data_IF_581647359104
#
_entry.id   IF_581647359104
#
_cell.length_a   1.000
_cell.length_b   1.000
_cell.length_c   1.000
_cell.angle_alpha   90.00
_cell.angle_beta   90.00
_cell.angle_gamma   90.00
#
_symmetry.space_group_name_H-M   'P 1'
#
loop_
_entity.id
_entity.type
_entity.pdbx_description
1 polymer ?
#
# COMPACT_ATOMS: atom_id res chain seq x y z
N UNK A 1 32.64 -19.01 5.50
CA UNK A 1 32.26 -17.98 5.60
C UNK A 1 31.43 -17.28 4.74
N UNK A 2 29.89 -17.44 5.18
CA UNK A 2 28.95 -16.89 4.27
C UNK A 2 28.40 -15.71 5.07
N UNK A 3 28.05 -14.31 3.84
CA UNK A 3 27.98 -13.22 5.15
C UNK A 3 26.40 -13.31 4.77
N UNK A 4 26.46 -13.69 5.49
CA UNK A 4 24.42 -13.33 5.34
C UNK A 4 24.39 -11.72 5.74
N UNK A 5 23.93 -10.89 4.11
CA UNK A 5 24.11 -9.34 4.30
C UNK A 5 22.15 -9.25 5.22
N UNK A 6 22.06 -8.37 6.12
CA UNK A 6 21.17 -8.40 6.72
C UNK A 6 20.51 -6.87 5.90
N UNK A 7 19.65 -7.47 4.55
CA UNK A 7 18.61 -6.50 3.77
C UNK A 7 17.44 -6.91 3.94
N UNK A 8 16.96 -6.61 4.85
CA UNK A 8 15.43 -6.26 5.37
C UNK A 8 14.51 -7.33 4.47
N UNK A 9 14.24 -8.31 5.37
CA UNK A 9 12.69 -8.72 5.24
C UNK A 9 11.78 -7.09 4.87
N UNK A 10 11.47 -6.60 3.58
CA UNK A 10 10.79 -5.38 3.44
C UNK A 10 9.47 -5.98 2.70
N UNK A 11 8.77 -7.12 2.94
CA UNK A 11 7.37 -8.06 2.16
C UNK A 11 6.85 -8.41 3.65
N UNK A 12 6.49 -8.21 4.60
CA UNK A 12 6.11 -7.69 5.30
C UNK A 12 4.98 -6.85 6.02
N UNK A 13 4.30 -6.35 6.19
CA UNK A 13 3.77 -4.89 5.99
C UNK A 13 3.99 -4.27 7.19
N UNK A 14 4.39 -3.10 7.65
CA UNK A 14 4.98 -1.82 8.29
C UNK A 14 4.74 -2.44 10.13
N UNK A 15 5.77 -3.04 10.29
CA UNK A 15 5.68 -3.74 11.76
C UNK A 15 5.43 -2.57 12.82
N UNK A 16 5.50 -0.80 12.24
CA UNK A 16 5.04 0.17 13.14
C UNK A 16 3.91 0.12 13.43
N UNK A 17 3.08 -0.71 12.21
CA UNK A 17 1.64 -0.54 11.85
C UNK A 17 0.90 -1.77 12.95
N UNK A 18 1.52 -2.78 13.33
CA UNK A 18 1.64 -4.04 13.90
C UNK A 18 1.16 -3.14 15.14
N UNK A 19 -0.35 -3.74 16.31
CA UNK A 19 -1.07 -3.97 17.16
C UNK A 19 -1.56 -2.18 17.09
N UNK A 20 -1.47 -1.31 16.08
CA UNK A 20 -1.91 -0.31 16.06
C UNK A 20 -3.28 -0.32 15.85
N UNK A 21 -4.53 0.56 16.10
CA UNK A 21 -5.88 0.73 16.27
C UNK A 21 -6.12 0.99 14.35
N UNK A 22 -6.93 0.34 13.86
CA UNK A 22 -7.36 0.49 12.61
C UNK A 22 -7.60 2.19 11.99
N UNK A 23 -8.17 2.55 12.82
CA UNK A 23 -9.16 3.77 12.85
C UNK A 23 -8.05 5.15 12.96
N UNK A 24 -6.71 4.70 13.58
CA UNK A 24 -5.83 6.05 13.68
C UNK A 24 -5.48 6.32 12.94
N UNK A 25 -5.16 8.21 12.78
CA UNK A 25 -4.67 8.23 11.51
C UNK A 25 -3.56 8.16 11.77
N UNK A 26 -2.67 7.72 10.48
CA UNK A 26 -1.77 7.29 9.82
C UNK A 26 -0.57 8.68 10.87
N UNK A 27 0.72 8.32 10.71
CA UNK A 27 1.53 9.13 11.29
C UNK A 27 2.54 9.47 10.50
N UNK A 28 3.31 10.72 10.35
CA UNK A 28 3.98 11.15 9.27
C UNK A 28 5.20 10.09 8.69
N UNK A 29 5.68 9.39 9.75
CA UNK A 29 6.44 8.53 9.79
C UNK A 29 6.04 7.23 8.60
N UNK A 30 5.37 6.99 8.96
CA UNK A 30 4.49 6.17 8.44
C UNK A 30 4.39 5.36 6.87
N UNK A 31 3.71 7.29 7.18
CA UNK A 31 2.94 8.28 5.25
C UNK A 31 4.44 7.97 4.58
N UNK A 32 5.47 8.82 4.94
CA UNK A 32 6.50 9.14 4.11
C UNK A 32 7.26 7.47 3.57
N UNK A 33 7.07 6.61 4.77
CA UNK A 33 7.62 4.80 4.21
C UNK A 33 6.80 4.75 3.34
N UNK A 34 5.27 4.56 3.47
CA UNK A 34 4.70 4.12 2.14
C UNK A 34 4.50 5.03 0.84
N UNK A 35 4.54 6.22 0.51
CA UNK A 35 4.96 7.35 -0.10
C UNK A 35 6.25 6.90 -0.93
N UNK A 36 7.05 6.54 -0.24
CA UNK A 36 7.96 5.64 -0.65
C UNK A 36 8.28 4.25 -1.15
N UNK A 37 7.39 3.41 -1.14
CA UNK A 37 7.46 2.27 -1.22
C UNK A 37 6.23 2.06 -2.12
N UNK A 38 5.68 3.22 -2.50
CA UNK A 38 4.67 3.14 -3.52
C UNK A 38 5.13 3.88 -4.76
N UNK A 39 6.53 4.26 -4.89
CA UNK A 39 7.46 4.60 -5.95
C UNK A 39 7.23 3.64 -6.86
N UNK A 40 7.01 3.42 -8.15
CA UNK A 40 6.94 2.23 -9.47
C UNK A 40 7.12 2.52 -10.48
N UNK A 41 7.43 1.88 -11.21
CA UNK A 41 8.40 1.92 -12.42
C UNK A 41 7.41 2.20 -13.42
N UNK A 42 6.10 2.40 -13.25
CA UNK A 42 5.41 2.66 -14.42
C UNK A 42 4.51 3.81 -14.02
N UNK A 43 4.49 4.49 -14.84
CA UNK A 43 3.58 5.76 -15.08
C UNK A 43 2.43 5.90 -14.34
N UNK A 44 1.56 5.00 -15.22
CA UNK A 44 0.67 5.07 -14.82
C UNK A 44 0.16 4.56 -13.17
N UNK A 45 0.75 3.96 -12.62
CA UNK A 45 0.27 3.47 -11.48
C UNK A 45 1.44 4.36 -9.99
N UNK A 46 2.24 5.51 -10.47
CA UNK A 46 2.82 6.12 -10.03
C UNK A 46 1.96 7.41 -9.68
N UNK A 47 0.94 7.92 -11.32
CA UNK A 47 0.34 9.08 -11.15
C UNK A 47 -1.27 8.36 -10.14
N UNK A 48 -1.69 7.59 -10.08
CA UNK A 48 -2.89 6.89 -9.55
C UNK A 48 -2.38 7.06 -7.69
N UNK A 49 -1.52 7.06 -7.61
CA UNK A 49 -0.75 6.83 -6.10
C UNK A 49 -0.26 8.79 -5.41
N UNK A 50 -0.03 9.07 -6.46
CA UNK A 50 0.08 10.61 -6.17
C UNK A 50 -0.89 11.33 -6.06
N UNK A 51 -1.86 11.00 -6.98
CA UNK A 51 -3.62 11.31 -6.87
C UNK A 51 -3.84 11.34 -5.52
N UNK A 52 -4.06 9.97 -5.50
CA UNK A 52 -4.46 9.01 -4.17
C UNK A 52 -3.67 9.68 -2.65
N UNK A 53 -2.46 9.78 -2.74
CA UNK A 53 -1.77 10.67 -1.59
C UNK A 53 -2.37 12.10 -1.70
N UNK A 54 -2.49 12.78 -2.53
CA UNK A 54 -2.91 14.18 -2.97
C UNK A 54 -4.55 14.40 -2.18
N UNK A 55 -5.59 13.25 -2.46
CA UNK A 55 -6.81 13.69 -2.21
C UNK A 55 -6.62 13.16 -0.47
N UNK A 56 -6.07 11.95 0.28
CA UNK A 56 -6.53 11.06 1.01
C UNK A 56 -5.38 11.33 2.18
N UNK A 57 -4.45 11.94 1.78
CA UNK A 57 -3.45 12.45 2.53
C UNK A 57 -3.61 12.66 4.54
N UNK A 58 -4.33 13.78 4.52
CA UNK A 58 -4.74 14.08 6.03
C UNK A 58 -6.03 12.78 6.43
N UNK A 59 -7.08 12.23 5.14
CA UNK A 59 -8.03 11.09 6.10
C UNK A 59 -7.08 9.82 5.97
N UNK A 60 -5.92 9.85 5.81
CA UNK A 60 -5.55 7.72 5.88
C UNK A 60 -5.31 7.43 7.37
N UNK A 61 -5.87 6.30 7.17
CA UNK A 61 -5.62 5.66 8.98
C UNK A 61 -4.49 4.61 8.69
N UNK A 62 -4.52 3.61 9.64
CA UNK A 62 -4.06 3.00 10.13
C UNK A 62 -4.15 1.65 9.08
N UNK A 63 -5.96 1.21 9.24
CA UNK A 63 -6.08 0.48 8.39
C UNK A 63 -5.71 0.50 6.88
N UNK A 64 -6.14 2.04 6.52
CA UNK A 64 -6.22 1.99 4.94
C UNK A 64 -4.32 2.15 4.94
N UNK A 65 -3.34 2.28 5.40
CA UNK A 65 -2.11 1.86 5.26
C UNK A 65 -1.35 0.19 5.42
N UNK A 66 -2.17 -0.04 6.06
CA UNK A 66 -2.05 -1.71 5.70
C UNK A 66 -2.83 -2.25 4.46
N UNK A 67 -4.13 -1.91 4.25
CA UNK A 67 -4.65 -2.07 2.61
C UNK A 67 -3.60 -1.55 1.48
N UNK A 68 -3.00 -0.46 1.79
CA UNK A 68 -2.52 0.17 0.66
C UNK A 68 -0.90 -0.88 0.65
N UNK A 69 -0.38 -1.36 1.87
CA UNK A 69 0.64 -2.26 1.86
C UNK A 69 0.50 -3.58 1.25
N UNK A 70 -0.36 -3.88 1.55
CA UNK A 70 -1.09 -4.93 0.81
C UNK A 70 -1.16 -5.48 -0.67
N UNK A 71 -1.86 -4.11 -1.20
CA UNK A 71 -1.69 -3.56 -2.77
C UNK A 71 0.07 -3.37 -3.39
N UNK A 72 0.78 -2.63 -2.37
CA UNK A 72 2.47 -2.32 -2.57
C UNK A 72 2.51 -3.66 -2.95
N UNK A 73 2.21 -4.49 -2.41
CA UNK A 73 2.86 -6.08 -2.67
C UNK A 73 2.94 -6.71 -3.85
N UNK A 74 1.72 -6.77 -4.73
CA UNK A 74 1.46 -6.71 -5.94
C UNK A 74 2.39 -6.29 -7.08
N UNK A 75 2.74 -6.69 -8.27
CA UNK A 75 3.54 -6.54 -9.06
C UNK A 75 3.04 -4.95 -9.80
N UNK A 76 3.38 -3.98 -10.75
CA UNK A 76 3.11 -3.34 -11.28
C UNK A 76 1.54 -3.18 -11.94
N UNK A 77 2.21 -5.00 -13.06
CA UNK A 77 1.22 -5.36 -13.78
C UNK A 77 -0.54 -5.54 -13.64
N UNK A 78 0.15 -6.29 -12.61
CA UNK A 78 -1.12 -6.39 -11.42
C UNK A 78 -1.87 -5.31 -10.75
N UNK A 79 -1.24 -4.79 -10.15
CA UNK A 79 -1.82 -3.56 -9.57
C UNK A 79 -2.90 -2.68 -10.36
N UNK A 80 -1.98 -2.37 -11.74
CA UNK A 80 -2.41 -1.67 -12.81
C UNK A 80 -4.00 -2.21 -13.39
N UNK A 81 -4.10 -3.53 -13.27
CA UNK A 81 -5.25 -4.49 -14.11
C UNK A 81 -6.26 -4.17 -13.02
N UNK A 82 -6.16 -4.60 -11.43
CA UNK A 82 -6.80 -4.13 -10.27
C UNK A 82 -7.55 -2.77 -10.66
N UNK A 83 -6.64 -1.43 -10.65
CA UNK A 83 -7.10 -0.16 -10.86
C UNK A 83 -8.53 -0.19 -11.91
N UNK A 84 -7.63 -0.83 -13.23
CA UNK A 84 -8.73 -0.75 -14.59
C UNK A 84 -9.95 -2.00 -14.01
N UNK A 85 -10.31 -2.23 -13.21
CA UNK A 85 -11.16 -3.35 -13.20
C UNK A 85 -11.25 -4.45 -13.99
N UNK A 86 -9.77 -4.72 -14.54
CA UNK A 86 -9.42 -6.33 -15.76
C UNK A 86 -9.64 -7.44 -14.44
N UNK A 87 -8.99 -7.24 -13.34
CA UNK A 87 -9.12 -8.51 -12.22
C UNK A 87 -9.76 -7.86 -11.21
N UNK A 88 -10.02 -8.98 -10.43
CA UNK A 88 -10.72 -8.99 -9.01
C UNK A 88 -9.80 -9.26 -8.16
N UNK A 89 -9.88 -9.07 -6.83
CA UNK A 89 -8.14 -8.40 -6.39
C UNK A 89 -8.50 -10.30 -5.52
N UNK A 90 -6.99 -11.03 -5.24
CA UNK A 90 -6.78 -12.19 -4.95
C UNK A 90 -7.42 -12.38 -3.27
N UNK A 91 -8.20 -13.69 -3.06
CA UNK A 91 -8.14 -13.70 -1.69
C UNK A 91 -7.25 -13.88 -0.25
N UNK A 92 -5.90 -13.81 -1.19
CA UNK A 92 -4.67 -13.97 -0.31
C UNK A 92 -4.18 -12.50 0.21
N UNK A 93 -5.15 -11.05 -0.05
CA UNK A 93 -5.11 -10.03 0.66
C UNK A 93 -5.73 -10.03 1.79
N UNK A 94 -5.71 -9.20 2.93
CA UNK A 94 -6.71 -8.53 3.76
C UNK A 94 -7.23 -8.12 3.21
N UNK A 95 -8.45 -8.60 2.73
CA UNK A 95 -9.32 -8.23 1.95
C UNK A 95 -10.31 -6.71 2.17
N UNK A 96 -10.61 -6.77 3.49
CA UNK A 96 -11.84 -5.60 3.80
C UNK A 96 -10.92 -3.96 3.81
N UNK A 97 -9.67 -3.89 4.46
CA UNK A 97 -8.88 -2.97 4.03
C UNK A 97 -8.25 -2.87 2.64
N UNK A 98 -7.66 -3.74 2.05
CA UNK A 98 -7.23 -3.25 0.40
C UNK A 98 -8.28 -3.25 -0.34
N UNK A 99 -9.58 -3.17 0.25
CA UNK A 99 -11.03 -3.20 -0.73
C UNK A 99 -11.27 -1.97 -0.55
N UNK A 100 -11.11 -1.20 0.50
CA UNK A 100 -11.66 0.30 1.02
C UNK A 100 -10.91 0.65 0.25
N UNK A 101 -9.56 0.68 0.39
CA UNK A 101 -8.20 1.52 0.09
C UNK A 101 -8.16 1.64 -1.75
N UNK A 102 -8.35 0.42 -2.32
CA UNK A 102 -8.50 -0.19 -3.60
C UNK A 102 -9.84 0.75 -4.26
N UNK A 103 -11.36 0.65 -3.86
CA UNK A 103 -12.13 1.92 -4.10
C UNK A 103 -11.86 2.92 -3.87
N UNK A 104 -11.25 3.29 -2.97
CA UNK A 104 -10.78 5.26 -2.53
C UNK A 104 -9.71 5.58 -4.36
N UNK A 105 -8.91 4.40 -3.93
CA UNK A 105 -7.66 4.55 -5.33
C UNK A 105 -8.35 5.01 -6.79
N UNK A 106 -10.17 4.30 -7.02
CA UNK A 106 -10.46 4.47 -8.13
C UNK A 106 -11.77 5.83 -8.03
N UNK A 107 -11.77 6.71 -7.12
CA UNK A 107 -12.65 7.89 -7.19
C UNK A 107 -12.15 8.89 -7.18
#
# INVERSE_FOLDING_TARGET
MNVELPFRDTSVGDPMLDGLVGDQALNERALSKLRWRSRRGLLENDLFIQQFFQQYESQLTVSHARGLYALMDLSDNDLLDLLLKRKEMPDTVTQEEALEVLNMLRH
#
